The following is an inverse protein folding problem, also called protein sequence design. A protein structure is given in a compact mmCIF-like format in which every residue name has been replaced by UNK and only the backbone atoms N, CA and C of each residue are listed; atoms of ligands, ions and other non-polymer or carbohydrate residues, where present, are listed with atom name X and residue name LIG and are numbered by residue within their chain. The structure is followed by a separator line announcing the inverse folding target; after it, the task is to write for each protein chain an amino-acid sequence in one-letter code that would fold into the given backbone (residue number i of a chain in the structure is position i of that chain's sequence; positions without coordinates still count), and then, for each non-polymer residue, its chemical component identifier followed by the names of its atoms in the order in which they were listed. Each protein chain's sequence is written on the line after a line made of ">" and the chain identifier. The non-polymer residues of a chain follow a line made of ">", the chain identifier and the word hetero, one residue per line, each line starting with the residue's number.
data_IF_504578473280
#
_entry.id   IF_504578473280
#
_cell.length_a   1.000
_cell.length_b   1.000
_cell.length_c   1.000
_cell.angle_alpha   90.00
_cell.angle_beta   90.00
_cell.angle_gamma   90.00
#
_symmetry.space_group_name_H-M   'P 1'
#
loop_
_entity.id
_entity.type
_entity.pdbx_description
1 polymer ?
#
# COMPACT_ATOMS: atom_id res chain seq x y z
N UNK A 1 -1.79 -5.50 -0.92
CA UNK A 1 -0.83 -4.58 -1.94
C UNK A 1 0.46 -4.76 -1.66
N UNK A 2 1.19 -6.18 -0.88
CA UNK A 2 2.74 -5.82 -0.94
C UNK A 2 3.06 -6.16 -1.87
N UNK A 3 3.07 -6.71 -2.80
CA UNK A 3 3.79 -6.78 -4.42
C UNK A 3 4.14 -5.75 -5.09
N UNK A 4 2.95 -4.85 -4.68
CA UNK A 4 2.30 -3.97 -6.27
C UNK A 4 2.34 -2.39 -5.45
N UNK A 5 2.48 -2.67 -4.07
CA UNK A 5 2.31 -1.28 -3.37
C UNK A 5 3.26 0.15 -4.12
N UNK A 6 4.34 -0.06 -4.80
CA UNK A 6 5.17 0.71 -5.35
C UNK A 6 4.18 1.01 -6.62
N UNK A 7 3.88 0.05 -7.98
CA UNK A 7 2.93 0.24 -8.45
C UNK A 7 1.26 1.21 -8.14
N UNK A 8 1.00 0.97 -7.17
CA UNK A 8 -0.30 1.87 -6.61
C UNK A 8 -0.01 3.00 -6.04
N UNK A 9 1.39 3.22 -5.67
CA UNK A 9 1.80 4.32 -4.90
C UNK A 9 1.85 5.77 -6.50
N UNK A 10 2.94 4.75 -7.08
CA UNK A 10 3.12 5.71 -8.95
C UNK A 10 1.90 5.69 -9.82
N UNK A 11 0.54 5.32 -9.24
CA UNK A 11 -0.52 5.02 -10.22
C UNK A 11 -0.60 4.90 -11.39
N UNK A 12 0.11 3.69 -11.70
CA UNK A 12 0.30 2.69 -13.18
C UNK A 12 -0.43 1.68 -13.19
N UNK A 13 -1.30 1.73 -11.45
CA UNK A 13 -1.97 0.37 -11.57
C UNK A 13 -3.42 0.45 -11.02
N UNK A 14 -4.28 0.20 -11.30
CA UNK A 14 -5.56 0.75 -10.36
C UNK A 14 -5.36 0.27 -8.65
N UNK A 15 -6.02 0.85 -7.87
CA UNK A 15 -5.97 1.14 -6.55
C UNK A 15 -7.05 -0.30 -6.05
N UNK A 16 -6.30 -0.57 -4.64
CA UNK A 16 -7.23 -1.26 -4.15
C UNK A 16 -7.91 -0.30 -2.66
N UNK A 17 -7.49 0.74 -2.65
CA UNK A 17 -8.09 2.37 -1.60
C UNK A 17 -9.30 2.16 -1.74
N UNK A 18 -9.95 2.52 -3.51
CA UNK A 18 -11.29 2.16 -3.87
C UNK A 18 -11.73 1.66 -2.90
N UNK A 19 -11.66 0.33 -2.89
CA UNK A 19 -12.96 -0.61 -2.73
C UNK A 19 -12.48 -1.00 -1.24
N UNK A 20 -11.02 -1.44 -0.47
CA UNK A 20 -11.12 -2.19 1.02
C UNK A 20 -10.77 -0.96 2.03
N UNK A 21 -11.76 -1.63 3.08
CA UNK A 21 -11.99 -0.88 3.84
C UNK A 21 -10.48 -1.01 5.03
N UNK A 22 -9.39 -2.30 4.39
CA UNK A 22 -8.46 -2.26 5.49
C UNK A 22 -6.90 -2.51 4.20
N UNK A 23 -6.05 -2.11 4.34
CA UNK A 23 -4.76 -2.36 2.94
C UNK A 23 -3.59 -2.66 3.79
N UNK A 24 -3.13 -3.56 4.19
CA UNK A 24 -1.79 -3.86 4.42
C UNK A 24 -0.44 -4.00 3.08
N UNK A 25 0.36 -3.34 3.77
CA UNK A 25 1.97 -3.71 2.77
C UNK A 25 2.89 -3.80 3.42
N UNK A 26 3.75 -4.74 2.78
CA UNK A 26 5.38 -4.07 3.15
C UNK A 26 5.85 -3.31 2.31
N UNK A 27 7.15 -2.23 2.85
CA UNK A 27 7.24 -1.78 2.50
C UNK A 27 9.19 -1.61 1.93
N UNK A 28 9.66 -3.13 1.73
CA UNK A 28 10.89 -3.64 0.65
C UNK A 28 10.37 -3.60 -0.52
N UNK A 29 10.02 -4.56 -0.85
CA UNK A 29 9.25 -4.71 -2.26
C UNK A 29 9.25 -3.63 -3.72
N UNK A 30 8.15 -3.79 -4.21
CA UNK A 30 7.95 -2.84 -5.53
C UNK A 30 7.84 -0.80 -4.63
N UNK A 31 8.00 -0.99 -3.26
CA UNK A 31 7.83 0.50 -2.78
C UNK A 31 9.48 0.64 -2.68
N UNK A 32 10.46 -0.21 -2.80
CA UNK A 32 11.64 0.02 -3.01
C UNK A 32 12.28 0.61 -1.51
N UNK A 33 11.66 0.40 -0.15
CA UNK A 33 11.86 1.19 1.20
C UNK A 33 12.77 0.10 1.78
N UNK A 34 13.14 0.98 3.41
CA UNK A 34 13.44 -0.63 4.24
C UNK A 34 12.74 -1.74 4.48
N UNK A 35 13.06 -2.58 5.21
CA UNK A 35 11.88 -3.94 5.51
C UNK A 35 11.09 -3.25 6.80
N UNK A 36 10.00 -2.86 6.25
CA UNK A 36 9.08 -3.12 7.17
C UNK A 36 7.45 -2.94 7.03
N UNK A 37 6.20 -2.89 7.88
CA UNK A 37 4.60 -3.04 7.37
C UNK A 37 4.33 -1.91 7.57
N UNK A 38 3.34 -1.61 6.89
CA UNK A 38 2.22 -0.46 7.27
C UNK A 38 0.54 -0.83 7.18
N UNK A 39 -0.29 -0.57 8.15
CA UNK A 39 -1.56 -0.81 8.06
C UNK A 39 -2.11 -0.02 7.63
N UNK A 40 -3.17 0.55 6.71
CA UNK A 40 -3.89 1.70 6.05
C UNK A 40 -5.68 0.95 6.49
N UNK A 41 -6.50 1.84 7.42
CA UNK A 41 -7.84 1.54 7.72
C UNK A 41 -8.57 2.90 7.01
N UNK A 42 -9.57 2.32 6.69
CA UNK A 42 -10.91 3.35 6.57
C UNK A 42 -11.23 4.27 8.44
N UNK A 43 -11.54 5.75 7.84
CA UNK A 43 -12.03 6.22 9.23
C UNK A 43 -13.10 6.93 8.20
N UNK A 44 -13.96 7.64 9.57
CA UNK A 44 -14.93 8.64 9.71
C UNK A 44 -16.36 7.47 9.31
N UNK A 45 -17.41 7.73 8.45
CA UNK A 45 -18.65 7.57 8.52
C UNK A 45 -18.37 6.45 7.62
N UNK A 46 -18.94 5.41 7.88
CA UNK A 46 -19.15 4.65 6.91
C UNK A 46 -20.10 4.12 5.62
N UNK A 47 -21.41 3.95 6.80
CA UNK A 47 -22.80 4.23 5.99
C UNK A 47 -23.81 5.13 7.16
N UNK A 48 -25.17 6.04 6.99
CA UNK A 48 -25.81 6.61 7.25
C UNK A 48 -27.13 5.65 7.17
N UNK A 49 -27.66 4.73 8.37
CA UNK A 49 -28.84 3.79 8.50
C UNK A 49 -30.33 4.39 8.07
N UNK A 50 -31.24 4.10 8.12
CA UNK A 50 -32.65 4.53 7.59
C UNK A 50 -33.33 5.12 8.17
N UNK A 51 -32.36 5.69 9.14
CA UNK A 51 -33.17 6.71 10.13
C UNK A 51 -32.31 7.88 10.84
N UNK A 52 -30.57 8.25 9.32
CA UNK A 52 -30.39 9.03 9.71
C UNK A 52 -29.16 9.21 10.74
N UNK A 53 -29.30 7.98 11.50
CA UNK A 53 -27.58 8.02 12.20
C UNK A 53 -26.48 7.47 11.41
N UNK A 54 -25.43 8.14 11.74
CA UNK A 54 -24.51 7.60 11.18
C UNK A 54 -23.56 6.50 12.04
N UNK A 55 -22.97 5.70 10.90
CA UNK A 55 -22.46 4.55 11.89
C UNK A 55 -20.89 4.84 11.24
N UNK A 56 -20.19 5.01 12.34
CA UNK A 56 -18.77 5.02 11.72
C UNK A 56 -18.13 3.91 11.73
N UNK A 57 -16.70 3.68 10.82
CA UNK A 57 -15.73 2.88 11.62
C UNK A 57 -15.04 3.01 12.60
N UNK A 58 -14.06 1.79 13.00
CA UNK A 58 -14.06 1.77 14.40
C UNK A 58 -12.83 0.96 14.10
N UNK A 59 -12.13 0.98 12.89
CA UNK A 59 -10.67 0.40 12.84
C UNK A 59 -9.62 1.27 13.26
N UNK A 60 -9.56 2.26 13.38
CA UNK A 60 -8.28 3.14 14.15
C UNK A 60 -7.97 2.64 15.72
N UNK A 61 -8.69 2.11 16.29
CA UNK A 61 -8.29 1.85 17.73
C UNK A 61 -8.23 0.61 17.68
N UNK A 62 -8.77 -0.17 16.85
CA UNK A 62 -8.70 -1.57 16.76
C UNK A 62 -6.97 -2.32 16.50
N UNK A 63 -6.82 -1.66 15.25
CA UNK A 63 -5.72 -1.85 14.46
C UNK A 63 -4.62 -1.34 15.71
N UNK A 64 -4.87 -0.07 15.84
CA UNK A 64 -3.53 0.63 16.77
C UNK A 64 -3.38 -0.40 18.13
N UNK A 65 -4.56 -0.64 18.92
CA UNK A 65 -4.24 -1.82 19.75
C UNK A 65 -3.94 -2.76 19.94
N UNK A 66 -3.70 -2.96 18.75
CA UNK A 66 -3.77 -4.97 18.56
C UNK A 66 -2.24 -4.42 17.81
N UNK A 67 -1.57 -3.54 17.15
CA UNK A 67 0.16 -3.33 17.07
C UNK A 67 0.51 -3.15 18.17
N UNK A 68 -0.05 -2.30 18.98
CA UNK A 68 0.52 -1.76 20.65
C UNK A 68 -0.93 -1.96 21.77
N UNK A 69 -0.85 -2.27 22.77
CA UNK A 69 -0.17 -2.96 23.30
C UNK A 69 0.05 -4.71 23.18
N UNK A 70 -0.69 -5.11 22.10
CA UNK A 70 -1.50 -6.27 22.28
C UNK A 70 0.10 -7.32 21.49
N UNK A 71 0.73 -7.12 20.31
CA UNK A 71 1.28 -7.83 19.95
C UNK A 71 3.26 -7.14 19.73
N UNK A 72 3.11 -5.82 19.89
CA UNK A 72 4.58 -5.59 19.92
C UNK A 72 4.57 -4.74 21.19
N UNK A 73 5.96 -4.19 21.32
CA UNK A 73 6.95 -3.86 22.78
C UNK A 73 7.11 -2.53 21.48
N UNK A 74 8.42 -2.14 21.96
CA UNK A 74 9.04 -0.67 21.50
C UNK A 74 9.13 -0.84 19.64
N UNK A 75 8.91 0.71 19.42
CA UNK A 75 8.86 0.56 18.23
C UNK A 75 10.16 1.04 17.11
N UNK A 76 10.32 0.47 16.11
CA UNK A 76 12.03 0.30 15.35
C UNK A 76 11.79 1.89 14.79
N UNK A 77 12.68 2.77 15.85
CA UNK A 77 12.44 3.99 14.77
C UNK A 77 13.24 4.39 13.35
N UNK A 78 14.52 3.53 14.12
CA UNK A 78 15.47 3.55 12.74
C UNK A 78 14.96 3.41 11.32
N UNK A 79 13.77 1.74 11.24
CA UNK A 79 13.32 1.77 9.91
C UNK A 79 11.92 2.54 9.80
N UNK A 80 11.53 2.96 11.05
CA UNK A 80 10.12 4.00 10.43
C UNK A 80 10.91 5.13 9.71
N UNK A 81 11.84 5.58 10.22
CA UNK A 81 12.15 7.03 9.67
C UNK A 81 13.29 6.38 8.04
N UNK A 82 13.76 5.46 7.78
CA UNK A 82 14.13 5.36 6.27
C UNK A 82 12.42 4.77 5.57
N UNK A 83 11.64 4.39 6.03
CA UNK A 83 10.25 4.00 5.66
C UNK A 83 9.80 5.42 5.43
N UNK A 84 10.12 6.55 6.08
CA UNK A 84 9.65 8.07 5.76
C UNK A 84 10.75 8.39 4.79
N UNK A 85 11.90 8.16 4.59
CA UNK A 85 12.41 8.43 3.54
C UNK A 85 12.55 8.04 1.72
N UNK A 86 11.69 6.78 2.11
CA UNK A 86 11.25 5.92 0.87
C UNK A 86 10.19 6.61 0.17
N UNK A 87 9.04 6.73 1.22
CA UNK A 87 7.94 7.18 1.05
C UNK A 87 7.81 8.50 0.46
N UNK A 88 8.81 9.65 0.74
CA UNK A 88 9.44 10.81 0.11
C UNK A 88 9.53 10.72 -1.59
N UNK A 89 10.12 9.68 -1.74
CA UNK A 89 11.01 9.18 -2.71
C UNK A 89 9.65 8.28 -3.98
N UNK A 90 9.01 7.62 -3.51
CA UNK A 90 7.61 7.83 -4.25
C UNK A 90 6.64 8.05 -4.48
N UNK A 91 6.89 9.41 -3.71
CA UNK A 91 6.10 10.87 -4.57
C UNK A 91 6.50 11.97 -5.88
N UNK A 92 8.19 11.19 -5.97
CA UNK A 92 8.53 11.85 -7.00
C UNK A 92 7.97 11.69 -9.03
N UNK A 93 8.26 12.01 -9.46
CA UNK A 93 8.28 12.07 -11.26
C UNK A 93 9.20 11.00 -11.55
N UNK A 94 10.41 10.66 -11.20
CA UNK A 94 11.40 9.51 -11.39
C UNK A 94 10.99 8.46 -10.98
N UNK A 95 10.15 8.40 -9.57
CA UNK A 95 9.93 7.21 -8.95
C UNK A 95 8.57 6.47 -10.24
N UNK A 96 7.49 7.47 -10.79
CA UNK A 96 6.38 7.14 -11.85
C UNK A 96 7.42 6.63 -12.64
N UNK A 97 8.18 7.01 -13.42
CA UNK A 97 8.97 6.49 -14.58
C UNK A 97 9.52 5.43 -14.28
N UNK A 98 10.38 4.89 -12.99
CA UNK A 98 10.75 3.91 -12.52
C UNK A 98 9.82 2.73 -12.68
N UNK A 99 8.35 3.20 -12.23
CA UNK A 99 7.32 1.93 -12.05
C UNK A 99 6.77 1.87 -13.21
N UNK A 100 6.31 2.59 -14.25
CA UNK A 100 6.45 2.55 -15.73
C UNK A 100 7.16 1.99 -16.75
N UNK A 101 8.34 1.74 -16.60
CA UNK A 101 9.43 0.85 -16.86
C UNK A 101 9.67 0.08 -16.43
N UNK A 102 8.91 -0.67 -14.99
CA UNK A 102 8.97 -2.08 -14.48
C UNK A 102 7.90 -2.88 -15.62
N UNK A 103 6.82 -2.25 -15.18
CA UNK A 103 5.46 -2.84 -16.45
C UNK A 103 5.95 -3.04 -17.83
N UNK A 104 6.62 -2.01 -18.49
CA UNK A 104 6.66 -2.71 -19.74
C UNK A 104 8.36 -3.35 -19.85
N UNK A 105 9.32 -3.43 -18.91
CA UNK A 105 10.36 -4.86 -18.87
C UNK A 105 9.09 -5.81 -18.63
N UNK A 106 8.97 -6.00 -17.70
CA UNK A 106 7.45 -7.02 -17.52
C UNK A 106 6.93 -7.49 -18.75
N UNK A 107 6.37 -7.05 -19.30
CA UNK A 107 5.84 -7.24 -20.68
C UNK A 107 6.57 -7.78 -21.81
N UNK A 108 7.80 -7.35 -21.86
CA UNK A 108 9.36 -7.46 -22.79
C UNK A 108 9.41 -9.16 -22.25
N UNK A 109 9.78 -9.39 -21.38
CA UNK A 109 9.83 -10.50 -20.79
C UNK A 109 8.81 -10.89 -20.89
N UNK A 110 7.26 -11.61 -20.95
CA UNK A 110 6.79 -12.43 -20.60
C UNK A 110 6.06 -12.71 -22.32
N UNK A 111 6.65 -11.69 -23.43
CA UNK A 111 6.45 -11.81 -24.84
C UNK A 111 6.92 -12.93 -25.68
N UNK A 112 8.07 -13.21 -25.37
CA UNK A 112 8.93 -14.51 -26.15
C UNK A 112 8.24 -15.91 -25.04
N UNK A 113 7.49 -15.78 -24.16
CA UNK A 113 7.21 -17.09 -23.53
C UNK A 113 5.33 -16.85 -24.02
N UNK A 114 5.06 -16.18 -24.04
CA UNK A 114 3.58 -16.02 -25.07
C UNK A 114 3.67 -16.36 -26.71
N UNK A 115 3.24 -17.75 -27.32
CA UNK A 115 3.75 -18.44 -28.24
C UNK A 115 3.23 -17.23 -29.26
N UNK A 116 3.36 -18.07 -30.48
CA UNK A 116 2.55 -16.71 -31.38
C UNK A 116 0.95 -16.56 -30.90
N UNK A 117 0.22 -15.57 -31.10
CA UNK A 117 -0.75 -15.23 -30.79
C UNK A 117 -1.72 -16.02 -31.93
N UNK A 118 -2.56 -17.05 -31.60
CA UNK A 118 -3.52 -17.49 -32.43
C UNK A 118 -4.75 -16.80 -32.74
#
# INVERSE_FOLDING_TARGET
>A
MAHISGLVAAKVIPSPFDYADIVSTTTHKTLRGARAGLIFYRKGVKEVDKKGKEIKYNFEEKVNFAVFPALQGGPHNHAIAAVAVALKQATTPEFRLYQEQVLKNAKAMAAPVAGPKA
#
